data_IF_624997942279
#
_entry.id   IF_624997942279
#
_cell.length_a   1.000
_cell.length_b   1.000
_cell.length_c   1.000
_cell.angle_alpha   90.00
_cell.angle_beta   90.00
_cell.angle_gamma   90.00
#
_symmetry.space_group_name_H-M   'P 1'
#
loop_
_entity.id
_entity.type
_entity.pdbx_description
1 polymer ?
#
# COMPACT_ATOMS: atom_id res chain seq x y z
N UNK A 1 -11.03 17.66 2.07
CA UNK A 1 -9.56 17.29 2.06
C UNK A 1 -10.06 16.44 0.74
N UNK A 2 -9.11 16.73 -0.52
CA UNK A 2 -8.90 15.65 -1.90
C UNK A 2 -7.47 14.93 -1.71
N UNK A 3 -7.86 13.87 -2.44
CA UNK A 3 -6.21 13.11 -2.82
C UNK A 3 -6.36 13.16 -4.23
N UNK A 4 -5.07 13.25 -4.89
CA UNK A 4 -5.24 13.13 -6.21
C UNK A 4 -4.14 12.65 -6.85
N UNK A 5 -4.12 11.94 -8.06
CA UNK A 5 -2.51 12.03 -8.53
C UNK A 5 -2.41 11.94 -10.24
N UNK A 6 -1.54 11.96 -10.72
CA UNK A 6 -1.05 12.67 -11.62
C UNK A 6 -1.00 10.87 -12.94
N UNK A 7 -1.00 10.09 -12.31
CA UNK A 7 -0.96 9.02 -12.95
C UNK A 7 -1.43 7.43 -12.64
N UNK A 8 -2.30 8.39 -11.50
CA UNK A 8 -3.38 7.58 -11.07
C UNK A 8 -5.05 8.01 -11.17
N UNK A 9 -5.38 7.56 -12.02
CA UNK A 9 -6.90 7.79 -11.91
C UNK A 9 -7.95 7.00 -11.36
N UNK A 10 -8.99 7.58 -10.71
CA UNK A 10 -10.17 6.98 -10.18
C UNK A 10 -10.58 5.27 -10.33
N UNK A 11 -10.07 4.06 -10.07
CA UNK A 11 -11.02 3.21 -10.65
C UNK A 11 -10.38 2.96 -11.68
N UNK A 12 -9.56 3.26 -12.40
CA UNK A 12 -8.49 2.76 -13.49
C UNK A 12 -7.71 1.78 -13.20
N UNK A 13 -6.50 1.16 -13.84
CA UNK A 13 -5.64 0.42 -13.71
C UNK A 13 -4.54 0.90 -12.96
N UNK A 14 -3.58 0.26 -12.51
CA UNK A 14 -2.39 1.12 -11.94
C UNK A 14 -1.55 0.95 -12.92
N UNK A 15 -0.96 1.32 -13.13
CA UNK A 15 0.82 1.51 -14.31
C UNK A 15 1.52 0.30 -13.54
N UNK A 16 1.73 -0.53 -14.58
CA UNK A 16 3.01 -1.82 -14.01
C UNK A 16 4.38 -0.79 -13.34
N UNK A 17 4.49 0.32 -13.58
CA UNK A 17 5.86 1.17 -12.84
C UNK A 17 5.76 1.10 -10.93
N UNK A 18 4.52 1.06 -11.16
CA UNK A 18 4.12 0.74 -9.48
C UNK A 18 3.52 -0.36 -8.84
N UNK A 19 3.66 -1.41 -9.76
CA UNK A 19 3.47 -2.70 -9.36
C UNK A 19 4.75 -3.75 -8.68
N UNK A 20 4.65 -4.03 -7.74
CA UNK A 20 5.56 -4.80 -7.07
C UNK A 20 6.11 -5.98 -7.61
N UNK A 21 4.93 -6.76 -8.89
CA UNK A 21 5.46 -7.47 -9.52
C UNK A 21 4.43 -7.89 -10.99
N UNK A 22 4.61 -8.65 -12.18
CA UNK A 22 3.40 -8.50 -13.28
C UNK A 22 4.22 -10.19 -13.85
N UNK A 23 3.71 -10.55 -14.81
CA UNK A 23 3.94 -11.85 -15.27
C UNK A 23 4.89 -12.57 -15.64
N UNK A 24 6.01 -11.65 -15.66
CA UNK A 24 7.76 -12.03 -16.22
C UNK A 24 8.27 -12.14 -14.23
N UNK A 25 7.54 -11.20 -13.61
CA UNK A 25 8.25 -11.40 -11.95
C UNK A 25 8.02 -10.17 -11.66
N UNK A 26 9.40 -10.04 -10.55
CA UNK A 26 9.17 -7.99 -9.82
C UNK A 26 9.77 -7.28 -10.93
N UNK A 27 8.74 -5.83 -10.90
CA UNK A 27 8.48 -5.11 -11.45
C UNK A 27 9.23 -3.57 -10.30
N UNK A 28 9.02 -2.47 -11.20
CA UNK A 28 9.95 -0.99 -10.51
C UNK A 28 8.98 -0.79 -9.47
N UNK A 29 7.84 -1.15 -8.59
CA UNK A 29 7.98 -0.88 -7.59
C UNK A 29 7.86 0.16 -7.03
N UNK A 30 7.72 1.70 -7.56
CA UNK A 30 7.92 2.56 -7.23
C UNK A 30 6.33 3.22 -6.57
N UNK A 31 6.39 3.88 -5.57
CA UNK A 31 4.93 4.40 -4.95
C UNK A 31 4.71 5.40 -6.25
N UNK A 32 3.40 5.60 -6.36
CA UNK A 32 2.45 6.62 -7.36
C UNK A 32 2.94 7.72 -6.57
N UNK A 33 2.35 8.86 -7.27
CA UNK A 33 2.77 9.97 -7.24
C UNK A 33 0.89 10.25 -6.32
N UNK A 34 1.51 11.10 -5.31
CA UNK A 34 -0.04 11.30 -4.56
C UNK A 34 0.15 12.98 -4.00
N UNK A 35 -1.39 13.09 -4.21
CA UNK A 35 -1.24 14.96 -3.95
C UNK A 35 -2.37 14.81 -3.22
N UNK A 36 -2.42 16.00 -1.68
CA UNK A 36 -4.06 16.19 -1.25
C UNK A 36 -3.92 17.71 -0.70
N UNK A 37 -5.15 18.04 -0.90
CA UNK A 37 -5.33 19.64 -1.17
C UNK A 37 -6.61 19.88 -0.35
N UNK A 38 -7.22 20.53 0.17
CA UNK A 38 -8.14 21.19 1.10
C UNK A 38 -8.24 20.41 2.39
N UNK A 39 -6.92 20.87 3.00
CA UNK A 39 -6.54 20.37 4.78
C UNK A 39 -7.18 21.17 5.60
N UNK A 40 -7.93 20.61 6.41
CA UNK A 40 -8.59 20.80 7.50
C UNK A 40 -7.69 22.14 8.36
N UNK A 41 -7.87 23.05 8.66
CA UNK A 41 -7.40 23.66 9.61
C UNK A 41 -6.88 23.03 10.89
N UNK A 42 -5.87 23.06 11.33
CA UNK A 42 -5.53 22.29 12.59
C UNK A 42 -4.76 21.16 12.02
N UNK A 43 -4.95 20.29 11.55
CA UNK A 43 -4.24 19.48 10.90
C UNK A 43 -2.17 19.72 10.88
N UNK A 44 -1.78 18.90 11.95
CA UNK A 44 -0.02 18.74 12.53
C UNK A 44 0.62 17.67 11.90
N UNK A 45 -0.12 16.82 11.70
CA UNK A 45 0.26 15.54 11.20
C UNK A 45 -0.52 14.53 9.81
N UNK A 46 0.11 13.96 8.97
CA UNK A 46 -0.85 13.01 7.87
C UNK A 46 -0.21 11.42 8.32
N UNK A 47 -1.19 10.49 8.22
CA UNK A 47 -0.72 9.44 7.63
C UNK A 47 -1.37 8.99 6.11
N UNK A 48 -0.61 7.35 6.03
CA UNK A 48 -0.92 7.24 4.75
C UNK A 48 -1.26 5.72 5.04
N UNK A 49 -2.09 5.11 4.74
CA UNK A 49 -2.47 3.65 4.32
C UNK A 49 -2.60 2.99 3.00
N UNK A 50 -1.99 2.11 2.42
CA UNK A 50 -2.50 1.59 1.15
C UNK A 50 -3.03 0.01 1.49
N UNK A 51 -4.26 -0.46 0.95
CA UNK A 51 -4.87 -1.36 1.36
C UNK A 51 -5.39 -1.95 -0.18
N UNK A 52 -5.04 -3.43 0.01
CA UNK A 52 -6.03 -4.43 -0.96
C UNK A 52 -6.82 -5.07 -0.32
N UNK A 53 -8.28 -5.15 -0.47
CA UNK A 53 -9.10 -5.82 0.29
C UNK A 53 -9.64 -7.16 -0.54
N UNK A 54 -8.89 -7.40 -1.96
CA UNK A 54 -9.62 -8.56 -2.64
C UNK A 54 -8.41 -9.96 -2.38
N UNK A 55 -7.73 -9.62 -1.49
CA UNK A 55 -6.48 -10.53 -1.40
C UNK A 55 -7.54 -12.54 -0.87
N UNK A 56 -6.86 -13.13 -1.48
CA UNK A 56 -7.83 -14.54 -1.50
C UNK A 56 -6.98 -15.11 -0.21
N UNK A 57 -8.36 -15.75 0.88
CA UNK A 57 -7.99 -16.35 1.83
C UNK A 57 -7.77 -17.76 2.13
N UNK A 58 -7.36 -18.57 0.84
CA UNK A 58 -7.21 -20.11 0.51
C UNK A 58 -5.51 -19.59 -0.01
N UNK A 59 -4.80 -19.88 0.70
CA UNK A 59 -3.04 -19.61 0.32
C UNK A 59 -2.71 -20.54 -1.08
N UNK A 60 -3.33 -21.85 -0.71
CA UNK A 60 -3.83 -23.25 -1.58
C UNK A 60 -3.52 -23.22 -3.10
N UNK A 61 -4.60 -22.04 -3.23
CA UNK A 61 -5.28 -22.22 -4.51
C UNK A 61 -4.39 -20.59 -5.47
N UNK A 62 -3.41 -19.82 -4.55
CA UNK A 62 -2.46 -18.96 -5.08
C UNK A 62 -1.53 -19.54 -6.09
N UNK A 63 -1.72 -18.57 -7.20
CA UNK A 63 -0.41 -19.47 -8.39
C UNK A 63 -0.39 -20.47 -8.63
N UNK A 64 -1.69 -21.46 -9.01
CA UNK A 64 -1.51 -22.51 -9.47
C UNK A 64 -2.41 -22.60 -10.97
N UNK A 65 -1.42 -23.33 -11.91
CA UNK A 65 -1.28 -23.33 -13.24
C UNK A 65 -3.01 -24.35 -13.56
N UNK A 66 -2.91 -25.24 -12.82
CA UNK A 66 -4.65 -26.08 -13.16
C UNK A 66 -5.98 -25.29 -12.59
N UNK A 67 -5.97 -24.39 -11.74
CA UNK A 67 -7.09 -23.79 -11.59
C UNK A 67 -7.17 -22.15 -11.33
N UNK A 68 -8.43 -21.96 -11.41
CA UNK A 68 -8.56 -20.29 -11.04
C UNK A 68 -8.74 -20.43 -9.57
N UNK A 69 -8.93 -19.14 -8.99
CA UNK A 69 -9.03 -18.84 -7.75
C UNK A 69 -10.84 -18.14 -7.97
N UNK A 70 -11.58 -18.51 -7.52
CA UNK A 70 -12.94 -18.61 -7.68
C UNK A 70 -12.95 -16.98 -7.56
N UNK A 71 -14.06 -16.18 -8.13
CA UNK A 71 -14.82 -15.09 -7.73
C UNK A 71 -15.45 -14.85 -6.40
N UNK A 72 -15.77 -16.25 -5.88
CA UNK A 72 -16.54 -16.13 -4.30
C UNK A 72 -16.02 -16.25 -3.67
N UNK A 73 -14.79 -16.95 -3.88
CA UNK A 73 -13.77 -17.19 -2.73
C UNK A 73 -13.91 -15.95 -1.50
N UNK A 74 -13.57 -16.46 -0.36
CA UNK A 74 -13.85 -15.26 0.85
C UNK A 74 -12.73 -14.47 0.37
N UNK A 75 -12.69 -12.97 0.79
CA UNK A 75 -10.69 -12.33 0.82
C UNK A 75 -10.68 -11.55 2.13
N UNK A 76 -9.27 -11.28 2.23
CA UNK A 76 -8.77 -10.20 2.96
C UNK A 76 -8.39 -9.30 2.94
N UNK A 77 -7.84 -8.60 4.05
CA UNK A 77 -7.19 -7.25 3.71
C UNK A 77 -5.64 -7.38 3.36
N UNK A 78 -4.88 -6.51 2.66
CA UNK A 78 -3.49 -6.96 2.74
C UNK A 78 -3.16 -5.53 2.53
N UNK A 79 -2.33 -5.14 3.18
CA UNK A 79 -1.25 -3.91 3.56
C UNK A 79 -0.12 -3.46 2.82
N UNK A 80 -0.19 -2.80 1.81
CA UNK A 80 0.87 -2.75 0.62
C UNK A 80 1.84 -1.40 1.49
N UNK A 81 1.26 -0.75 1.89
CA UNK A 81 1.96 0.91 2.56
C UNK A 81 1.31 1.05 3.41
N UNK A 82 2.28 1.56 4.56
CA UNK A 82 1.98 2.45 5.61
C UNK A 82 3.13 3.73 6.14
N UNK A 83 2.85 4.45 6.26
CA UNK A 83 3.49 5.64 6.78
C UNK A 83 2.66 7.01 7.70
N UNK A 84 3.65 7.10 8.82
CA UNK A 84 3.07 7.84 9.64
C UNK A 84 3.67 9.15 10.04
N UNK A 85 3.33 10.52 11.06
CA UNK A 85 3.82 11.38 11.24
C UNK A 85 4.36 12.08 9.49
N UNK A 86 3.75 11.94 8.88
CA UNK A 86 3.96 13.01 8.01
C UNK A 86 3.77 14.03 7.91
N UNK A 87 4.87 15.35 7.73
CA UNK A 87 4.90 16.57 8.37
C UNK A 87 3.45 17.51 7.56
N UNK A 88 2.57 18.36 8.59
CA UNK A 88 1.75 19.32 8.11
C UNK A 88 1.79 19.73 6.42
N UNK A 89 3.27 20.17 6.47
CA UNK A 89 3.58 21.16 5.21
C UNK A 89 4.03 20.46 3.78
N UNK A 90 4.07 18.85 4.06
CA UNK A 90 4.32 18.03 3.55
C UNK A 90 2.38 17.41 2.56
N UNK A 91 2.03 18.00 1.32
CA UNK A 91 0.88 18.04 0.77
C UNK A 91 0.96 16.95 -0.30
N UNK A 92 2.22 16.54 -0.58
CA UNK A 92 2.49 15.92 -2.15
C UNK A 92 3.88 14.04 -1.81
N UNK A 93 3.37 13.34 -2.32
CA UNK A 93 4.31 12.00 -2.67
C UNK A 93 5.09 12.10 -4.22
N UNK A 94 5.77 12.31 -4.59
CA UNK A 94 6.28 12.45 -5.76
C UNK A 94 6.48 10.78 -6.43
N UNK A 95 6.65 10.25 -7.37
CA UNK A 95 6.26 9.44 -8.14
C UNK A 95 7.98 8.70 -7.78
N UNK A 96 8.12 7.60 -6.67
CA UNK A 96 8.99 7.19 -6.65
C UNK A 96 9.92 7.75 -5.42
N UNK A 97 9.32 8.27 -5.20
CA UNK A 97 10.23 9.10 -4.10
C UNK A 97 10.09 7.99 -2.52
N UNK A 98 9.52 7.59 -2.21
CA UNK A 98 9.32 6.43 -1.22
C UNK A 98 9.74 4.78 -1.46
N UNK A 99 9.73 4.76 -2.56
CA UNK A 99 10.34 3.22 -3.19
C UNK A 99 10.62 3.69 -5.03
N UNK A 100 11.76 2.89 -4.74
CA UNK A 100 12.44 2.69 -6.56
C UNK A 100 12.46 1.42 -6.88
N UNK A 101 11.96 0.03 -6.45
CA UNK A 101 12.43 -1.27 -6.40
C UNK A 101 11.82 -2.21 -5.70
N UNK A 102 11.71 -3.55 -5.99
CA UNK A 102 10.84 -4.69 -5.07
C UNK A 102 12.66 -4.88 -4.94
N UNK A 103 13.01 -4.99 -3.11
CA UNK A 103 13.44 -5.55 -2.62
C UNK A 103 13.35 -7.24 -1.89
N UNK A 104 14.49 -8.22 -2.07
CA UNK A 104 14.26 -9.59 -1.52
C UNK A 104 14.21 -9.02 -0.03
N UNK A 105 13.67 -9.54 0.94
CA UNK A 105 13.99 -9.29 2.47
C UNK A 105 13.34 -7.82 3.13
N UNK A 106 12.81 -7.29 2.26
CA UNK A 106 12.52 -5.89 2.13
C UNK A 106 13.45 -5.14 2.60
N UNK A 107 12.47 -3.87 2.30
CA UNK A 107 13.83 -2.18 2.56
C UNK A 107 13.52 -2.26 4.20
N UNK A 108 14.79 -1.79 4.80
CA UNK A 108 14.85 -1.65 6.13
C UNK A 108 15.47 -0.45 6.27
N UNK A 109 15.23 0.91 5.39
CA UNK A 109 15.18 2.00 5.79
C UNK A 109 14.63 2.80 4.07
N UNK A 110 12.99 2.67 3.87
CA UNK A 110 12.77 3.01 2.81
C UNK A 110 12.58 4.73 3.43
N UNK A 111 13.02 5.29 1.96
CA UNK A 111 12.78 6.83 1.52
C UNK A 111 11.55 7.20 2.32
N UNK A 112 11.14 8.91 2.49
CA UNK A 112 10.05 8.99 3.01
C UNK A 112 10.06 10.99 3.20
N UNK A 113 9.46 11.65 3.31
CA UNK A 113 9.61 12.97 3.76
C UNK A 113 10.19 12.86 5.23
N UNK A 114 11.09 13.97 5.24
CA UNK A 114 11.50 14.16 6.70
C UNK A 114 10.63 13.92 8.01
N UNK A 115 11.08 13.40 8.85
CA UNK A 115 10.33 13.22 10.67
C UNK A 115 9.00 12.21 9.96
N UNK A 116 8.63 11.53 9.01
CA UNK A 116 7.90 10.67 8.65
C UNK A 116 8.31 8.72 8.83
N UNK A 117 7.63 8.20 9.32
CA UNK A 117 8.22 7.20 9.45
C UNK A 117 7.38 5.73 8.78
N UNK A 118 7.99 4.91 8.42
CA UNK A 118 7.50 3.95 7.61
C UNK A 118 7.21 2.81 8.20
N UNK A 119 6.04 2.05 8.37
CA UNK A 119 5.26 0.83 8.97
C UNK A 119 5.67 -0.66 8.03
N UNK A 120 5.29 -1.52 8.65
CA UNK A 120 5.27 -2.88 8.14
C UNK A 120 4.15 -3.07 7.26
N UNK A 121 4.45 -3.28 5.84
CA UNK A 121 3.59 -3.91 4.66
C UNK A 121 3.38 -5.24 5.51
N UNK A 122 2.69 -6.12 4.72
CA UNK A 122 1.85 -7.37 4.75
C UNK A 122 2.99 -8.44 3.91
N UNK A 123 4.16 -7.94 2.94
CA UNK A 123 5.26 -8.78 2.30
C UNK A 123 5.94 -9.40 3.37
N UNK A 124 5.99 -8.49 4.31
CA UNK A 124 6.64 -9.17 5.93
C UNK A 124 5.93 -10.86 5.96
N UNK A 125 4.78 -10.90 6.10
CA UNK A 125 3.81 -11.95 6.53
C UNK A 125 3.97 -13.36 5.66
N UNK A 126 3.69 -12.59 4.41
CA UNK A 126 3.94 -13.20 3.68
C UNK A 126 4.71 -14.02 2.96
N UNK A 127 5.95 -13.05 3.03
CA UNK A 127 6.94 -14.22 2.92
C UNK A 127 8.04 -14.86 3.86
N UNK A 128 7.25 -15.01 5.13
CA UNK A 128 7.87 -15.36 6.29
C UNK A 128 8.38 -16.68 6.47
N UNK A 129 7.81 -17.64 5.31
CA UNK A 129 8.47 -18.77 5.28
C UNK A 129 9.23 -19.21 3.99
N UNK A 130 9.34 -18.06 2.93
CA UNK A 130 10.37 -17.92 1.68
C UNK A 130 11.89 -17.76 2.70
N UNK A 131 12.83 -18.67 2.60
CA UNK A 131 14.11 -18.22 3.59
C UNK A 131 14.99 -17.16 2.10
N UNK A 132 14.87 -17.38 0.86
CA UNK A 132 14.95 -16.08 0.13
C UNK A 132 14.46 -14.84 0.20
N UNK A 133 13.51 -14.87 0.95
CA UNK A 133 12.62 -13.48 0.67
C UNK A 133 11.90 -13.14 2.31
N UNK A 134 12.45 -13.47 2.98
CA UNK A 134 11.92 -14.07 4.33
C UNK A 134 12.93 -12.52 5.31
N UNK A 135 12.03 -11.48 5.54
CA UNK A 135 12.59 -10.11 6.25
C UNK A 135 11.32 -9.63 6.73
N UNK A 136 12.22 -7.87 7.04
CA UNK A 136 11.06 -7.19 7.41
C UNK A 136 10.76 -6.20 6.06
N UNK A 137 9.37 -6.02 5.25
CA UNK A 137 9.15 -5.47 4.71
C UNK A 137 8.73 -4.05 5.01
N UNK A 138 9.29 -2.99 5.11
CA UNK A 138 8.59 -1.44 5.30
C UNK A 138 8.39 -0.78 4.22
N UNK A 139 7.36 0.14 4.43
CA UNK A 139 7.17 0.91 3.15
C UNK A 139 6.39 0.45 2.08
N UNK A 140 6.50 1.01 0.65
CA UNK A 140 6.00 0.55 -0.10
C UNK A 140 6.33 -0.45 -0.90
N UNK A 141 5.39 -1.47 -1.06
CA UNK A 141 5.99 -2.24 -1.70
C UNK A 141 4.25 -2.61 -2.61
N UNK A 142 3.69 -2.26 -3.79
CA UNK A 142 2.66 -2.30 -4.87
C UNK A 142 2.22 -3.53 -5.13
N UNK A 143 1.02 -3.68 -6.30
CA UNK A 143 0.47 -4.60 -6.40
C UNK A 143 1.33 -5.73 -6.96
N UNK A 144 0.68 -7.05 -6.71
CA UNK A 144 1.35 -8.54 -7.11
C UNK A 144 0.23 -9.72 -6.89
N UNK A 145 -1.00 -9.12 -7.41
CA UNK A 145 -1.87 -10.36 -7.31
C UNK A 145 -2.12 -11.90 -8.00
N UNK A 146 -2.21 -12.92 -7.48
CA UNK A 146 -2.32 -13.73 -8.67
C UNK A 146 -2.91 -14.17 -9.83
N UNK A 147 -1.89 -14.05 -11.10
CA UNK A 147 -2.04 -14.39 -12.35
C UNK A 147 -3.48 -15.22 -12.74
N UNK A 148 -3.88 -16.45 -11.46
CA UNK A 148 -4.63 -17.32 -11.61
C UNK A 148 -5.90 -16.89 -10.64
N UNK A 149 -6.30 -15.42 -10.71
CA UNK A 149 -6.99 -14.92 -9.88
C UNK A 149 -8.59 -14.76 -10.61
N UNK A 150 -9.67 -14.73 -10.29
CA UNK A 150 -11.09 -14.32 -11.46
C UNK A 150 -11.55 -12.64 -10.89
N UNK A 151 -10.53 -12.08 -9.93
CA UNK A 151 -10.82 -11.00 -9.66
C UNK A 151 -9.91 -9.85 -10.19
N UNK A 152 -9.97 -8.89 -10.36
CA UNK A 152 -9.30 -7.40 -10.13
C UNK A 152 -8.94 -6.80 -9.13
N UNK A 153 -8.45 -6.91 -8.68
CA UNK A 153 -8.41 -6.63 -6.91
C UNK A 153 -7.79 -4.78 -6.93
N UNK A 154 -8.16 -4.44 -6.10
CA UNK A 154 -7.99 -2.71 -5.64
C UNK A 154 -7.46 -2.52 -4.76
N UNK A 155 -6.82 -1.62 -5.19
CA UNK A 155 -5.69 -0.95 -4.15
C UNK A 155 -6.22 0.70 -3.47
N UNK A 156 -6.28 0.90 -2.39
CA UNK A 156 -7.08 1.79 -1.56
C UNK A 156 -6.03 2.74 -0.94
N UNK A 157 -5.71 3.27 -1.24
CA UNK A 157 -4.53 4.74 -1.48
C UNK A 157 -5.59 5.47 -0.06
N UNK A 158 -5.27 5.58 0.89
CA UNK A 158 -6.27 6.81 1.92
C UNK A 158 -5.09 7.50 3.01
N UNK A 159 -5.05 9.00 2.64
CA UNK A 159 -4.15 9.69 3.82
C UNK A 159 -5.18 10.51 4.90
N UNK A 160 -4.81 10.47 5.68
CA UNK A 160 -5.76 10.90 6.76
C UNK A 160 -4.91 12.27 7.47
N UNK A 161 -5.52 13.03 7.65
CA UNK A 161 -5.34 14.56 8.78
C UNK A 161 -5.49 14.63 10.10
N UNK A 162 -4.55 14.32 10.40
CA UNK A 162 -4.12 14.53 11.76
C UNK A 162 -3.95 15.76 12.82
N UNK A 163 -4.70 15.84 14.38
CA UNK A 163 -4.42 17.03 14.94
C UNK A 163 -3.63 16.85 16.32
N UNK A 164 -2.47 15.95 15.99
CA UNK A 164 -1.44 15.47 16.28
C UNK A 164 -0.39 15.76 15.80
N UNK A 165 0.88 16.11 16.25
CA UNK A 165 2.23 16.12 14.89
C UNK A 165 2.95 14.85 14.92
N UNK A 166 2.67 13.45 16.28
CA UNK A 166 3.28 12.45 16.48
C UNK A 166 2.43 11.54 16.88
N UNK A 167 2.13 10.09 16.19
CA UNK A 167 1.43 9.01 17.08
C UNK A 167 2.05 8.10 18.23
N UNK A 168 1.63 7.81 19.41
CA UNK A 168 2.28 6.60 19.52
C UNK A 168 2.48 5.78 19.06
N UNK A 169 3.71 5.23 18.74
CA UNK A 169 3.93 3.81 17.73
C UNK A 169 4.67 3.06 18.49
N UNK A 170 4.66 1.68 18.42
CA UNK A 170 6.20 0.71 18.54
C UNK A 170 6.97 1.00 17.73
N UNK A 171 8.11 -0.05 17.15
CA UNK A 171 9.20 0.30 16.53
C UNK A 171 9.44 -0.99 16.32
N UNK A 172 9.18 -2.13 14.94
CA UNK A 172 8.20 -1.36 14.29
C UNK A 172 6.89 -1.15 14.83
N UNK A 173 6.07 -0.45 13.54
CA UNK A 173 4.47 -0.52 13.96
C UNK A 173 4.20 -1.27 12.86
N UNK A 174 2.55 -1.49 12.54
CA UNK A 174 1.80 -1.84 11.46
C UNK A 174 1.05 -0.98 11.24
N UNK A 175 -0.01 -1.28 10.13
CA UNK A 175 -1.09 -0.10 10.17
C UNK A 175 -2.43 -0.60 11.39
N UNK A 176 -2.57 -1.65 11.59
CA UNK A 176 -3.69 -1.80 12.75
C UNK A 176 -3.03 -0.53 14.09
N UNK A 177 -1.77 -0.72 14.26
CA UNK A 177 -1.02 0.29 15.66
C UNK A 177 -1.22 1.98 14.87
N UNK A 178 -1.03 2.28 13.55
CA UNK A 178 -1.33 3.25 12.83
C UNK A 178 -3.13 3.84 13.73
N UNK A 179 -3.81 3.15 12.72
CA UNK A 179 -5.17 2.77 12.87
C UNK A 179 -5.63 2.69 14.68
N UNK A 180 -5.08 2.49 15.17
CA UNK A 180 -5.01 2.32 16.77
C UNK A 180 -4.64 3.39 16.91
N UNK A 181 -3.52 4.43 16.91
CA UNK A 181 -3.02 5.21 17.45
C UNK A 181 -3.89 6.65 17.08
N UNK A 182 -4.33 7.02 16.09
CA UNK A 182 -5.48 7.76 15.23
C UNK A 182 -6.55 8.16 15.61
N UNK A 183 -7.33 7.28 16.67
CA UNK A 183 -8.22 7.45 16.79
C UNK A 183 -8.93 8.37 17.67
N UNK A 184 -9.64 9.26 17.03
CA UNK A 184 -9.96 10.38 18.57
C UNK A 184 -9.07 12.01 17.71
N UNK A 185 -8.30 11.48 16.91
CA UNK A 185 -7.02 12.48 16.35
C UNK A 185 -7.51 12.86 14.55
N UNK A 186 -8.29 12.24 14.07
CA UNK A 186 -8.74 12.29 12.56
C UNK A 186 -9.68 13.44 12.17
N UNK A 187 -8.99 14.40 11.80
CA UNK A 187 -9.77 15.60 11.64
C UNK A 187 -10.89 15.43 10.05
N UNK A 188 -9.71 14.74 9.01
CA UNK A 188 -10.77 14.40 7.51
C UNK A 188 -9.39 13.02 7.09
N UNK A 189 -10.54 12.47 6.28
CA UNK A 189 -9.57 11.72 5.34
C UNK A 189 -9.74 11.81 3.68
N UNK A 190 -8.89 11.50 2.61
CA UNK A 190 -9.32 10.93 1.63
C UNK A 190 -8.84 9.74 0.94
N UNK A 191 -9.51 9.51 -0.15
CA UNK A 191 -8.83 7.61 -0.73
C UNK A 191 -8.87 8.40 -2.50
N UNK A 192 -7.91 7.25 -2.59
CA UNK A 192 -7.86 7.31 -4.56
C UNK A 192 -7.93 5.56 -4.36
N UNK A 193 -8.50 5.23 -5.40
CA UNK A 193 -8.25 3.55 -5.83
C UNK A 193 -8.03 3.17 -7.09
N UNK A 194 -6.92 2.22 -7.05
CA UNK A 194 -6.56 1.85 -8.21
C UNK A 194 -7.20 0.70 -8.63
N UNK A 195 -6.80 -0.02 -9.45
CA UNK A 195 -7.12 -1.79 -9.61
C UNK A 195 -5.97 -2.41 -10.61
N UNK A 196 -5.73 -3.90 -9.99
CA UNK A 196 -4.51 -4.11 -11.00
C UNK A 196 -5.21 -5.97 -11.35
N UNK A 197 -4.51 -6.19 -12.02
CA UNK A 197 -4.85 -7.90 -11.87
C UNK A 197 -3.73 -8.57 -13.02
N UNK A 198 -3.27 -9.51 -12.62
CA UNK A 198 -2.19 -10.33 -13.51
C UNK A 198 -2.98 -11.85 -14.71
N UNK A 199 -4.44 -11.71 -14.42
CA UNK A 199 -5.36 -12.58 -15.35
C UNK A 199 -5.27 -11.93 -16.43
N UNK A 200 -4.94 -12.84 -17.42
CA UNK A 200 -4.93 -12.48 -18.89
C UNK A 200 -6.52 -11.91 -19.27
N UNK A 201 -7.13 -13.04 -19.07
CA UNK A 201 -8.34 -12.68 -19.50
C UNK A 201 -9.38 -11.50 -18.94
N UNK A 202 -8.66 -10.55 -17.97
CA UNK A 202 -9.77 -9.91 -17.23
C UNK A 202 -8.93 -8.16 -17.97
N UNK A 203 -7.82 -8.30 -18.36
CA UNK A 203 -7.21 -7.29 -18.54
C UNK A 203 -5.87 -7.79 -19.64
#
# INVERSE_FOLDING_TARGET
MYLTSNRLAPGAPIDRTFAAGDAQGFAPDRNPHLAWQQVPAGTRSFALICVDPDVPTVPETVGRTDMTIPHDQPRCEFVHWVMADIPADVQELAEGSCSDGFVAGGKPTPAGPAGSRQGLNDFTGWFAGNPDMAGQYLGYDGPYPPFNDERVHRYIFRVFALDVATLSLPTPFTAADVQRAMQGHVLADAALQGTYTLNPALG
#
